data_IF_664288304187
#
_entry.id   IF_664288304187
#
_cell.length_a   1.000
_cell.length_b   1.000
_cell.length_c   1.000
_cell.angle_alpha   90.00
_cell.angle_beta   90.00
_cell.angle_gamma   90.00
#
_symmetry.space_group_name_H-M   'P 1'
#
loop_
_entity.id
_entity.type
_entity.pdbx_description
1 polymer ?
#
# COMPACT_ATOMS: atom_id res chain seq x y z
N UNK A 1 3.84 -4.17 -30.07
CA UNK A 1 4.09 -3.46 -28.34
C UNK A 1 3.05 -2.72 -28.10
N UNK A 2 2.42 -2.63 -26.81
CA UNK A 2 1.23 -2.07 -26.30
C UNK A 2 1.80 -0.78 -25.49
N UNK A 3 2.38 0.36 -26.49
CA UNK A 3 2.58 1.87 -25.55
C UNK A 3 1.76 2.54 -25.46
N UNK A 4 1.28 3.30 -24.82
CA UNK A 4 0.11 3.91 -24.25
C UNK A 4 0.93 5.44 -24.15
N UNK A 5 0.15 6.34 -25.00
CA UNK A 5 -0.01 7.67 -24.62
C UNK A 5 -0.21 8.25 -23.49
N UNK A 6 0.34 8.94 -22.87
CA UNK A 6 -0.22 10.06 -21.35
C UNK A 6 -0.21 11.73 -21.81
N UNK A 7 0.62 11.90 -22.81
CA UNK A 7 0.62 12.76 -23.40
C UNK A 7 0.88 12.76 -24.83
N UNK A 8 1.32 14.13 -25.27
CA UNK A 8 1.79 14.36 -26.74
C UNK A 8 3.25 13.85 -26.79
N UNK A 9 4.08 13.83 -25.91
CA UNK A 9 5.64 13.70 -25.84
C UNK A 9 6.26 12.56 -24.49
N UNK A 10 4.98 12.48 -23.82
CA UNK A 10 5.27 11.71 -22.60
C UNK A 10 4.23 10.20 -22.55
N UNK A 11 4.98 8.87 -22.52
CA UNK A 11 4.35 7.75 -22.69
C UNK A 11 4.52 6.34 -22.03
N UNK A 12 3.62 5.85 -21.36
CA UNK A 12 4.01 4.71 -20.60
C UNK A 12 4.89 3.57 -21.29
N UNK A 13 6.10 3.36 -20.70
CA UNK A 13 6.72 1.92 -21.40
C UNK A 13 6.97 0.71 -20.13
N UNK A 14 5.99 0.85 -18.81
CA UNK A 14 6.14 -0.30 -18.15
C UNK A 14 5.69 -1.45 -18.69
N UNK A 15 5.75 -2.69 -17.66
CA UNK A 15 4.68 -3.58 -17.67
C UNK A 15 3.69 -4.41 -16.58
N UNK A 16 3.14 -5.52 -17.18
CA UNK A 16 2.31 -5.85 -16.23
C UNK A 16 2.79 -7.52 -16.19
N UNK A 17 3.15 -8.05 -15.08
CA UNK A 17 3.43 -9.04 -14.43
C UNK A 17 2.29 -9.54 -13.64
N UNK A 18 2.36 -11.32 -14.28
CA UNK A 18 1.62 -11.67 -13.75
C UNK A 18 2.37 -13.16 -13.39
N UNK A 19 3.42 -13.44 -13.16
CA UNK A 19 4.51 -14.51 -12.93
C UNK A 19 4.75 -13.99 -11.20
N UNK A 20 5.11 -12.79 -10.54
CA UNK A 20 5.39 -13.02 -8.95
C UNK A 20 4.55 -13.60 -8.79
N UNK A 21 4.25 -14.24 -7.71
CA UNK A 21 3.53 -14.84 -6.80
C UNK A 21 2.95 -14.06 -5.79
N UNK A 22 4.63 -13.20 -4.75
CA UNK A 22 4.61 -12.73 -3.71
C UNK A 22 5.01 -11.64 -3.92
N UNK A 23 4.72 -10.34 -3.78
CA UNK A 23 4.97 -8.86 -3.70
C UNK A 23 5.94 -9.29 -2.31
N UNK A 24 7.48 -8.43 -2.63
CA UNK A 24 8.42 -8.37 -1.26
C UNK A 24 8.49 -9.89 -0.96
N UNK A 25 8.05 -11.35 -1.24
CA UNK A 25 8.43 -12.78 -1.01
C UNK A 25 7.40 -12.47 -0.09
N UNK A 26 6.48 -11.50 0.13
CA UNK A 26 5.54 -11.83 1.53
C UNK A 26 3.89 -11.66 0.95
N UNK A 27 3.70 -10.64 0.39
CA UNK A 27 2.11 -10.53 0.05
C UNK A 27 1.99 -11.08 -1.19
N UNK A 28 0.82 -11.93 -1.53
CA UNK A 28 -0.04 -12.40 -2.34
C UNK A 28 -0.68 -11.43 -3.38
N UNK A 29 0.21 -11.60 -5.10
CA UNK A 29 -0.39 -10.71 -5.95
C UNK A 29 -1.28 -12.06 -6.77
N UNK A 30 -2.83 -11.76 -5.93
CA UNK A 30 -3.29 -12.67 -6.97
C UNK A 30 -4.34 -12.37 -8.34
N UNK A 31 -3.86 -10.86 -8.09
CA UNK A 31 -4.18 -10.22 -9.37
C UNK A 31 -3.56 -9.40 -10.20
N UNK A 32 -1.92 -10.39 -10.22
CA UNK A 32 -0.43 -9.69 -10.83
C UNK A 32 -0.09 -8.22 -9.99
N UNK A 33 0.56 -7.77 -10.77
CA UNK A 33 1.45 -6.47 -10.20
C UNK A 33 1.98 -5.79 -11.98
N UNK A 34 1.25 -4.12 -12.08
CA UNK A 34 2.27 -3.43 -12.79
C UNK A 34 3.42 -2.90 -12.58
N UNK A 35 4.77 -3.01 -13.20
CA UNK A 35 5.90 -2.11 -13.18
C UNK A 35 5.61 -0.87 -14.05
N UNK A 36 5.14 0.54 -13.68
CA UNK A 36 4.80 1.54 -14.13
C UNK A 36 6.19 2.47 -14.33
N UNK A 37 6.67 2.40 -15.43
CA UNK A 37 7.65 3.15 -15.95
C UNK A 37 7.50 4.37 -17.43
N UNK A 38 7.87 4.94 -17.40
CA UNK A 38 7.58 6.57 -18.49
C UNK A 38 8.61 7.02 -19.21
N UNK A 39 8.64 7.38 -20.32
CA UNK A 39 9.38 7.95 -20.70
C UNK A 39 8.87 9.34 -21.77
N UNK A 40 9.93 10.33 -21.76
CA UNK A 40 9.60 11.73 -21.93
C UNK A 40 10.25 11.88 -23.18
N UNK A 41 9.64 11.88 -24.34
CA UNK A 41 10.43 12.34 -25.80
C UNK A 41 10.39 13.36 -26.15
N UNK A 42 11.31 14.24 -25.61
CA UNK A 42 11.61 15.77 -25.67
C UNK A 42 13.00 16.00 -26.58
N UNK A 43 13.56 17.23 -26.74
CA UNK A 43 15.03 17.95 -27.43
C UNK A 43 16.53 16.17 -26.81
N UNK A 44 15.80 16.79 -25.12
CA UNK A 44 16.65 14.99 -24.66
C UNK A 44 15.50 14.43 -23.65
N UNK A 45 16.29 13.09 -24.27
CA UNK A 45 14.96 12.32 -23.85
C UNK A 45 15.19 11.53 -22.51
N UNK A 46 14.21 11.40 -21.36
CA UNK A 46 14.21 11.12 -20.21
C UNK A 46 13.72 10.20 -20.42
N UNK A 47 13.76 8.86 -19.20
CA UNK A 47 12.94 7.82 -18.57
C UNK A 47 13.11 7.75 -17.16
N UNK A 48 11.59 7.49 -16.56
CA UNK A 48 11.22 7.84 -15.61
C UNK A 48 10.99 6.48 -14.68
N UNK A 49 12.15 6.13 -13.52
CA UNK A 49 12.29 4.57 -13.14
C UNK A 49 12.09 3.40 -13.91
N UNK A 50 13.16 2.53 -13.50
CA UNK A 50 13.29 1.23 -14.67
C UNK A 50 11.70 -0.06 -14.36
N UNK A 51 12.13 -0.61 -14.60
CA UNK A 51 11.21 -1.86 -14.23
C UNK A 51 12.06 -3.53 -13.67
N UNK A 52 11.47 -4.18 -13.35
CA UNK A 52 12.07 -5.52 -13.31
C UNK A 52 12.78 -6.52 -13.53
N UNK A 53 14.09 -6.55 -13.63
CA UNK A 53 14.75 -6.97 -14.46
C UNK A 53 14.39 -7.66 -15.45
N UNK A 54 13.56 -9.11 -15.09
CA UNK A 54 13.23 -9.83 -16.50
C UNK A 54 12.75 -9.58 -17.43
N UNK A 55 11.88 -8.07 -16.67
CA UNK A 55 10.92 -7.45 -18.02
C UNK A 55 11.67 -6.56 -18.92
N UNK A 56 12.71 -6.49 -18.54
CA UNK A 56 13.58 -5.21 -19.19
C UNK A 56 13.65 -5.46 -20.57
N UNK A 57 13.53 -6.21 -21.85
CA UNK A 57 13.45 -6.96 -22.54
C UNK A 57 12.32 -6.02 -23.53
N UNK A 58 11.13 -5.97 -22.93
CA UNK A 58 9.99 -5.75 -23.23
C UNK A 58 10.06 -4.06 -22.80
N UNK A 59 10.19 -3.68 -22.03
CA UNK A 59 10.59 -1.99 -21.98
C UNK A 59 11.66 -1.51 -22.68
N UNK A 60 12.66 -1.77 -23.15
CA UNK A 60 13.44 -1.53 -23.51
C UNK A 60 13.36 -1.07 -25.32
N UNK A 61 12.29 -2.51 -25.62
CA UNK A 61 11.84 -2.43 -27.07
C UNK A 61 10.49 -1.06 -27.14
N UNK A 62 9.92 -0.88 -25.78
CA UNK A 62 8.98 -0.03 -26.05
C UNK A 62 9.29 1.23 -26.09
N UNK A 63 10.45 1.74 -25.17
CA UNK A 63 11.52 2.74 -25.47
C UNK A 63 11.83 3.12 -26.29
N UNK A 64 12.47 2.32 -27.57
CA UNK A 64 12.99 1.99 -28.50
C UNK A 64 11.95 2.21 -29.60
N UNK A 65 11.03 1.98 -29.68
CA UNK A 65 9.75 1.96 -30.35
C UNK A 65 9.36 3.55 -30.67
N UNK A 66 9.19 4.16 -29.25
CA UNK A 66 8.67 5.94 -29.03
C UNK A 66 10.12 7.06 -29.39
N UNK A 67 11.41 6.58 -28.92
CA UNK A 67 12.48 7.25 -29.13
C UNK A 67 13.52 7.19 -30.31
N UNK A 68 13.03 5.97 -31.29
CA UNK A 68 13.45 5.75 -32.43
C UNK A 68 15.15 5.37 -32.28
N UNK A 69 16.03 5.78 -33.05
CA UNK A 69 17.42 6.28 -32.76
C UNK A 69 17.84 7.28 -32.04
N UNK A 70 17.13 8.20 -31.28
CA UNK A 70 17.88 9.06 -30.37
C UNK A 70 18.55 8.43 -28.57
N UNK A 71 19.66 8.96 -28.46
CA UNK A 71 19.84 8.31 -27.10
C UNK A 71 18.52 8.87 -25.99
N UNK A 72 18.96 7.81 -24.46
CA UNK A 72 18.46 7.98 -23.58
C UNK A 72 19.30 8.96 -22.72
N UNK A 73 18.98 10.03 -22.36
CA UNK A 73 20.17 11.36 -21.55
C UNK A 73 19.67 11.31 -20.14
N UNK A 74 18.54 11.07 -19.96
CA UNK A 74 18.65 10.71 -18.25
C UNK A 74 17.49 9.95 -18.24
N UNK A 75 18.24 8.79 -17.32
CA UNK A 75 17.58 8.00 -16.40
C UNK A 75 17.18 8.72 -14.98
N UNK A 76 15.43 8.96 -14.65
CA UNK A 76 15.83 9.68 -13.33
C UNK A 76 15.07 8.11 -12.64
N UNK A 77 15.66 7.89 -11.60
CA UNK A 77 15.32 6.80 -10.56
C UNK A 77 14.93 7.64 -8.91
N UNK A 78 13.24 7.70 -8.91
CA UNK A 78 12.67 7.97 -7.77
C UNK A 78 12.82 7.11 -6.39
N UNK A 79 13.47 5.75 -6.98
CA UNK A 79 13.24 4.74 -5.91
C UNK A 79 13.98 3.52 -6.41
N UNK A 80 14.31 3.05 -5.07
CA UNK A 80 15.81 2.47 -5.52
C UNK A 80 15.38 0.75 -4.88
N UNK A 81 14.16 0.73 -5.04
CA UNK A 81 13.63 -0.39 -4.87
C UNK A 81 13.95 -1.60 -5.81
N UNK A 82 14.29 -3.09 -5.68
CA UNK A 82 14.66 -3.88 -7.50
C UNK A 82 13.33 -3.67 -7.71
N UNK A 83 12.31 -3.83 -8.08
CA UNK A 83 11.20 -4.07 -8.95
C UNK A 83 10.98 -2.96 -9.57
N UNK A 84 11.50 -1.69 -9.34
CA UNK A 84 11.36 -0.60 -10.06
C UNK A 84 12.95 -0.33 -10.38
N UNK A 85 14.31 -0.77 -9.79
CA UNK A 85 15.48 0.21 -10.04
C UNK A 85 16.15 -1.00 -10.48
N UNK A 86 16.08 -2.93 -10.61
CA UNK A 86 16.76 -3.68 -11.03
C UNK A 86 16.97 -3.46 -12.84
N UNK A 87 16.28 -2.88 -13.18
CA UNK A 87 16.71 -2.71 -15.11
C UNK A 87 17.54 -1.98 -14.99
N UNK A 88 17.82 -1.08 -14.35
CA UNK A 88 18.80 -0.38 -14.26
C UNK A 88 19.76 -0.40 -15.29
N UNK A 89 20.38 -1.45 -15.07
CA UNK A 89 22.07 -2.33 -15.65
C UNK A 89 21.64 -2.21 -16.93
N UNK A 90 20.79 -3.19 -17.61
CA UNK A 90 19.69 -3.62 -19.10
C UNK A 90 19.86 -1.93 -19.84
N UNK A 91 19.31 -1.13 -19.09
CA UNK A 91 19.08 0.18 -19.25
C UNK A 91 20.45 0.88 -19.73
N UNK A 92 21.00 1.09 -18.69
CA UNK A 92 22.77 1.63 -18.93
C UNK A 92 23.16 0.89 -19.87
N UNK A 93 23.69 -0.68 -20.26
CA UNK A 93 23.72 -1.18 -20.81
C UNK A 93 23.70 -0.60 -22.63
N UNK A 94 22.23 -0.54 -22.67
CA UNK A 94 21.56 -0.12 -24.54
C UNK A 94 21.87 1.13 -24.50
N UNK A 95 22.10 2.09 -23.33
CA UNK A 95 22.44 3.41 -23.35
C UNK A 95 23.63 3.80 -22.84
N UNK A 96 24.87 3.64 -23.33
CA UNK A 96 25.70 3.87 -22.55
C UNK A 96 26.35 4.85 -21.81
N UNK A 97 25.63 6.02 -22.61
CA UNK A 97 25.90 7.72 -22.30
C UNK A 97 24.95 7.89 -21.24
N UNK A 98 24.14 7.27 -20.87
CA UNK A 98 22.83 7.96 -20.18
C UNK A 98 23.43 8.17 -18.72
N UNK A 99 22.82 9.20 -18.38
CA UNK A 99 22.91 10.10 -17.11
C UNK A 99 21.71 9.62 -16.24
N UNK A 100 22.37 9.09 -14.96
CA UNK A 100 21.28 8.30 -13.87
C UNK A 100 21.18 9.72 -13.09
N UNK A 101 19.81 9.83 -13.12
CA UNK A 101 19.22 11.59 -12.11
C UNK A 101 18.58 10.40 -10.76
N UNK A 102 19.54 10.98 -9.68
CA UNK A 102 18.63 10.56 -8.27
C UNK A 102 19.53 11.44 -7.34
N UNK A 103 18.34 11.43 -6.05
CA UNK A 103 19.12 11.98 -4.84
C UNK A 103 20.52 11.42 -4.23
N UNK A 104 20.77 12.58 -3.09
CA UNK A 104 22.17 11.72 -2.55
C UNK A 104 21.89 10.61 -1.80
N UNK A 105 20.76 10.34 -1.10
CA UNK A 105 20.53 9.17 -0.27
C UNK A 105 20.45 7.24 -1.78
N UNK A 106 20.22 7.74 -2.50
CA UNK A 106 20.18 6.80 -3.44
C UNK A 106 21.64 6.18 -3.96
N UNK A 107 22.90 7.50 -3.87
CA UNK A 107 24.02 6.37 -4.01
C UNK A 107 24.69 5.53 -3.58
N UNK A 108 24.67 5.30 -2.52
CA UNK A 108 24.89 4.23 -1.38
C UNK A 108 24.07 2.55 -2.12
N UNK A 109 22.77 3.28 -2.24
CA UNK A 109 22.06 1.93 -2.91
C UNK A 109 22.46 1.22 -4.32
N UNK A 110 22.41 2.88 -5.28
CA UNK A 110 23.04 2.42 -6.58
C UNK A 110 24.59 1.68 -6.43
N UNK A 111 25.71 2.20 -5.74
CA UNK A 111 26.70 1.69 -5.84
C UNK A 111 26.61 -0.09 -4.76
N UNK A 112 25.55 -0.06 -3.95
CA UNK A 112 25.86 -1.29 -3.33
C UNK A 112 24.86 -2.14 -3.96
N UNK A 113 23.61 -2.16 -4.67
CA UNK A 113 22.57 -3.39 -5.24
C UNK A 113 23.46 -3.62 -7.12
N UNK A 114 23.98 -2.24 -7.30
CA UNK A 114 24.21 -3.04 -9.30
C UNK A 114 25.64 -1.83 -9.54
N UNK A 115 26.78 -1.64 -8.76
CA UNK A 115 27.52 -1.41 -8.42
C UNK A 115 28.32 -0.12 -9.33
N UNK A 116 27.03 0.54 -9.34
CA UNK A 116 27.30 1.94 -10.23
C UNK A 116 27.48 3.11 -9.41
N UNK A 117 28.84 3.88 -9.72
CA UNK A 117 29.69 4.92 -8.68
C UNK A 117 29.71 6.22 -9.65
N UNK A 118 29.54 6.04 -11.35
CA UNK A 118 29.34 7.10 -12.01
C UNK A 118 28.16 7.28 -12.75
N UNK A 119 28.62 8.68 -13.87
CA UNK A 119 27.23 8.95 -14.54
C UNK A 119 26.20 9.11 -13.78
N UNK A 120 26.06 9.77 -12.62
CA UNK A 120 25.24 9.88 -12.04
C UNK A 120 25.12 11.55 -11.52
N UNK A 121 23.64 12.34 -12.01
CA UNK A 121 23.56 13.15 -11.50
C UNK A 121 22.62 13.37 -10.35
N UNK A 122 23.53 14.59 -9.39
CA UNK A 122 23.00 13.75 -7.95
C UNK A 122 21.78 15.72 -8.01
N UNK A 123 20.73 15.03 -7.40
CA UNK A 123 19.60 16.41 -7.74
C UNK A 123 18.91 16.07 -5.85
N UNK A 124 18.30 17.49 -5.63
CA UNK A 124 18.23 17.49 -4.40
C UNK A 124 17.09 18.41 -4.55
N UNK A 125 16.04 18.54 -3.08
CA UNK A 125 14.42 19.10 -3.19
C UNK A 125 14.56 20.81 -3.88
N UNK A 126 13.82 20.43 -5.16
CA UNK A 126 13.72 21.69 -5.83
C UNK A 126 14.46 22.12 -7.06
N UNK A 127 15.32 21.24 -7.19
CA UNK A 127 16.19 21.07 -8.27
C UNK A 127 15.45 21.08 -9.43
N UNK A 128 15.89 21.25 -10.87
CA UNK A 128 15.28 21.39 -11.89
C UNK A 128 16.26 20.84 -13.30
N UNK A 129 15.34 20.11 -14.27
CA UNK A 129 15.76 19.63 -15.33
C UNK A 129 15.31 19.91 -16.35
N UNK A 130 16.11 20.26 -17.19
CA UNK A 130 15.68 20.93 -18.78
C UNK A 130 15.67 19.94 -19.91
N UNK A 131 14.68 19.60 -20.37
CA UNK A 131 14.86 18.34 -21.38
C UNK A 131 14.45 19.13 -22.93
N UNK A 132 14.16 20.15 -22.74
CA UNK A 132 13.32 20.95 -24.09
C UNK A 132 12.64 22.48 -24.09
N UNK A 133 11.17 21.86 -24.50
CA UNK A 133 10.17 21.98 -23.69
C UNK A 133 9.83 21.82 -22.91
N UNK A 134 10.10 20.33 -21.67
CA UNK A 134 9.88 19.76 -19.96
C UNK A 134 10.52 20.43 -19.88
N UNK A 135 10.16 20.55 -18.48
CA UNK A 135 11.45 21.29 -17.35
C UNK A 135 10.99 20.24 -15.96
N UNK A 136 11.37 19.14 -15.51
CA UNK A 136 11.36 18.51 -14.52
C UNK A 136 11.61 18.84 -13.54
N UNK A 137 10.73 19.16 -12.42
CA UNK A 137 11.34 19.61 -10.52
C UNK A 137 10.90 18.03 -10.11
N UNK A 138 12.35 18.30 -8.88
CA UNK A 138 12.47 17.02 -8.32
C UNK A 138 11.93 17.39 -6.76
N UNK A 139 11.46 16.35 -6.09
CA UNK A 139 10.39 16.72 -3.94
C UNK A 139 10.78 15.49 -3.89
N UNK A 140 11.40 15.45 -2.79
CA UNK A 140 11.98 14.59 -1.95
C UNK A 140 10.93 14.05 -0.64
N UNK A 141 10.75 12.77 -0.65
CA UNK A 141 9.75 12.00 -0.01
C UNK A 141 10.20 11.10 0.88
N UNK A 142 10.89 11.40 1.84
CA UNK A 142 11.86 10.25 2.36
C UNK A 142 10.85 9.67 3.06
N UNK A 143 11.44 8.62 3.54
CA UNK A 143 10.61 7.28 4.27
C UNK A 143 9.15 7.10 3.41
N UNK A 144 8.98 7.46 2.47
CA UNK A 144 7.69 6.85 0.92
C UNK A 144 8.15 5.95 -0.06
N UNK A 145 8.22 4.79 0.17
CA UNK A 145 8.43 4.80 2.09
C UNK A 145 9.61 3.69 1.95
N UNK A 146 11.11 4.32 1.42
CA UNK A 146 12.16 3.93 1.56
C UNK A 146 13.19 5.44 1.69
N UNK A 147 14.31 5.76 2.88
CA UNK A 147 14.62 6.53 3.07
C UNK A 147 15.18 7.91 1.41
N UNK A 148 15.36 7.42 0.68
CA UNK A 148 15.62 8.04 -0.14
C UNK A 148 14.53 8.87 -1.39
N UNK A 149 13.51 8.26 -1.04
CA UNK A 149 12.32 8.26 -2.08
C UNK A 149 12.23 9.97 -2.41
N UNK A 150 11.83 10.21 -3.67
CA UNK A 150 11.72 11.08 -3.97
C UNK A 150 10.24 11.13 -5.03
N UNK A 151 9.36 12.19 -5.73
CA UNK A 151 9.01 12.09 -7.22
C UNK A 151 9.19 12.91 -8.08
N UNK A 152 9.22 12.83 -8.82
CA UNK A 152 9.28 14.05 -10.08
C UNK A 152 8.15 14.74 -10.49
N UNK A 153 7.74 15.86 -11.42
CA UNK A 153 7.34 16.51 -11.75
C UNK A 153 7.29 17.54 -12.96
N UNK A 154 6.48 17.14 -13.74
CA UNK A 154 6.71 17.64 -15.39
C UNK A 154 5.99 18.81 -15.12
N UNK A 155 6.23 20.01 -14.87
CA UNK A 155 6.10 21.70 -15.45
C UNK A 155 4.99 21.91 -16.35
N UNK A 156 5.47 21.20 -17.27
CA UNK A 156 4.07 21.75 -18.53
C UNK A 156 3.09 21.14 -18.37
N UNK A 157 3.03 19.91 -18.65
CA UNK A 157 2.23 19.16 -18.70
C UNK A 157 1.32 18.70 -17.54
N UNK A 158 1.80 19.29 -16.19
CA UNK A 158 1.33 18.92 -15.00
C UNK A 158 1.34 17.61 -14.48
N UNK A 159 1.89 16.87 -14.81
CA UNK A 159 2.47 15.33 -14.91
C UNK A 159 3.12 15.04 -13.25
N UNK A 160 2.68 14.19 -12.43
CA UNK A 160 3.81 13.93 -11.12
C UNK A 160 3.74 12.26 -11.44
N UNK A 161 5.09 11.93 -11.63
CA UNK A 161 5.04 11.03 -11.35
C UNK A 161 6.03 10.54 -9.69
N UNK A 162 4.97 9.32 -9.02
CA UNK A 162 4.78 9.55 -7.84
C UNK A 162 5.44 8.39 -6.86
N UNK A 163 6.31 7.73 -7.95
CA UNK A 163 6.61 6.55 -7.26
C UNK A 163 5.66 5.70 -7.00
N UNK A 164 6.00 4.86 -5.88
CA UNK A 164 4.87 3.99 -4.90
C UNK A 164 3.53 4.08 -4.34
N UNK A 165 3.58 5.63 -4.20
CA UNK A 165 2.61 6.33 -3.77
C UNK A 165 1.50 6.65 -4.75
N UNK A 166 0.22 6.59 -4.35
CA UNK A 166 -1.04 6.41 -5.20
C UNK A 166 -0.96 4.53 -6.10
N UNK A 167 0.09 3.96 -5.35
CA UNK A 167 -0.14 2.65 -6.16
C UNK A 167 -1.09 1.82 -5.88
N UNK A 168 -0.99 0.67 -6.69
CA UNK A 168 -1.84 -0.61 -6.08
C UNK A 168 -1.48 -1.66 -6.32
N UNK A 169 -1.62 -2.75 -5.96
CA UNK A 169 -1.76 -4.16 -6.55
C UNK A 169 -2.52 -4.71 -7.60
N UNK A 170 -2.65 -5.65 -8.16
CA UNK A 170 -3.33 -5.97 -9.55
C UNK A 170 -2.47 -4.65 -10.74
N UNK A 171 -2.57 -5.84 -11.73
CA UNK A 171 -2.12 -5.74 -12.86
C UNK A 171 -3.36 -4.85 -13.66
N UNK A 172 -2.84 -4.01 -14.78
CA UNK A 172 -3.58 -3.04 -15.46
C UNK A 172 -4.10 -3.64 -16.70
N UNK A 173 -3.26 -4.82 -17.20
CA UNK A 173 -3.72 -5.87 -18.41
C UNK A 173 -3.60 -5.05 -19.55
N UNK A 174 -2.83 -3.68 -19.67
CA UNK A 174 -2.65 -3.14 -20.73
C UNK A 174 -3.88 -1.90 -21.00
N UNK A 175 -5.09 -1.81 -20.33
CA UNK A 175 -5.70 -0.44 -20.01
C UNK A 175 -5.74 0.76 -18.81
N UNK A 176 -4.25 0.51 -19.14
CA UNK A 176 -3.59 1.63 -17.56
C UNK A 176 -4.04 2.92 -17.17
N UNK A 177 -5.09 3.61 -17.86
CA UNK A 177 -5.57 5.30 -17.22
C UNK A 177 -7.32 4.27 -16.80
N UNK A 178 -7.50 5.39 -15.47
CA UNK A 178 -9.05 5.18 -14.96
C UNK A 178 -9.64 6.19 -16.01
N UNK A 179 -9.63 6.46 -16.98
CA UNK A 179 -10.83 6.23 -17.49
C UNK A 179 -11.44 5.43 -18.40
N UNK A 180 -10.24 4.70 -18.92
CA UNK A 180 -10.38 3.01 -19.30
C UNK A 180 -10.74 2.07 -18.89
N UNK A 181 -10.76 2.06 -17.66
CA UNK A 181 -11.01 1.14 -16.43
C UNK A 181 -11.67 1.42 -15.25
N UNK A 182 -12.09 0.15 -14.80
CA UNK A 182 -13.26 0.50 -14.32
C UNK A 182 -12.24 0.35 -12.52
N UNK A 183 -12.18 1.75 -12.58
CA UNK A 183 -12.13 2.13 -10.84
C UNK A 183 -12.21 1.02 -10.08
N UNK A 184 -13.72 1.06 -9.25
CA UNK A 184 -13.82 0.40 -8.61
C UNK A 184 -13.28 -0.79 -8.69
N UNK A 185 -12.88 -1.90 -9.51
CA UNK A 185 -12.05 -2.60 -9.29
C UNK A 185 -10.65 -2.88 -8.77
N UNK A 186 -10.08 -1.69 -8.45
CA UNK A 186 -8.80 -1.61 -7.67
C UNK A 186 -8.63 -1.00 -6.31
N UNK A 187 -9.95 -0.75 -6.20
CA UNK A 187 -10.01 0.07 -4.81
C UNK A 187 -9.52 -0.48 -3.74
N UNK A 188 -10.05 -1.79 -3.61
CA UNK A 188 -9.90 -3.14 -2.70
C UNK A 188 -8.32 -3.52 -2.66
N UNK A 189 -7.77 -3.37 -3.89
CA UNK A 189 -6.22 -3.68 -4.08
C UNK A 189 -5.27 -2.20 -3.81
N UNK A 190 -5.98 -1.02 -3.63
CA UNK A 190 -5.23 0.23 -3.71
C UNK A 190 -5.22 0.30 -2.01
N UNK A 191 -6.21 -0.01 -0.95
CA UNK A 191 -6.13 -0.12 0.33
C UNK A 191 -5.16 -1.32 0.88
N UNK A 192 -4.79 -2.41 -0.02
CA UNK A 192 -4.14 -3.68 0.16
C UNK A 192 -2.68 -2.80 0.13
N UNK A 193 -2.04 -2.14 -1.02
CA UNK A 193 -1.21 -1.77 -1.26
C UNK A 193 -0.75 -0.74 -0.39
N UNK A 194 -1.91 0.10 0.15
CA UNK A 194 -1.44 1.11 1.66
C UNK A 194 -1.21 -0.03 2.34
N UNK A 195 -2.29 -0.53 3.15
CA UNK A 195 -1.59 -1.30 4.19
C UNK A 195 -0.62 -1.85 4.19
N UNK A 196 0.23 -2.62 3.53
CA UNK A 196 1.02 -3.20 3.17
C UNK A 196 2.16 -2.78 3.27
N UNK A 197 2.52 -1.31 2.30
CA UNK A 197 3.30 -0.53 2.35
C UNK A 197 4.03 0.66 2.80
N UNK A 198 2.46 1.23 2.81
CA UNK A 198 2.67 3.01 2.53
C UNK A 198 2.21 2.73 4.48
N UNK A 199 0.87 2.07 5.19
CA UNK A 199 0.67 2.25 6.46
C UNK A 199 1.35 2.38 7.53
N UNK A 200 2.88 1.58 7.42
CA UNK A 200 3.64 1.79 8.67
C UNK A 200 4.35 3.35 8.38
N UNK A 201 4.58 4.24 7.63
CA UNK A 201 4.58 5.10 6.94
C UNK A 201 3.84 6.52 6.34
N UNK A 202 2.70 6.15 6.99
CA UNK A 202 1.88 6.86 6.82
C UNK A 202 2.07 8.66 6.78
N UNK A 203 2.63 9.02 8.07
CA UNK A 203 3.09 10.17 9.00
C UNK A 203 3.73 10.95 7.76
N UNK A 204 5.22 9.96 7.76
CA UNK A 204 5.63 10.41 6.21
C UNK A 204 4.81 10.68 4.98
N UNK A 205 4.47 9.99 4.75
CA UNK A 205 3.39 9.96 3.17
C UNK A 205 2.66 11.16 3.61
N UNK A 206 1.40 11.38 4.53
CA UNK A 206 0.72 12.68 4.78
C UNK A 206 1.67 13.88 4.57
N UNK A 207 2.22 14.21 5.29
CA UNK A 207 3.40 15.17 5.15
C UNK A 207 3.90 15.52 3.62
N UNK A 208 4.31 14.52 2.97
CA UNK A 208 4.31 14.36 1.61
C UNK A 208 3.33 14.79 0.55
N UNK A 209 2.39 14.35 1.00
CA UNK A 209 0.86 15.09 -0.18
C UNK A 209 1.07 16.42 0.48
N UNK A 210 0.74 16.79 1.74
CA UNK A 210 0.97 18.54 2.08
C UNK A 210 1.84 19.07 1.76
N UNK A 211 3.21 18.46 1.09
CA UNK A 211 4.03 19.24 0.53
C UNK A 211 3.53 19.60 -0.98
N UNK A 212 3.43 18.24 -1.58
CA UNK A 212 2.83 18.20 -3.12
C UNK A 212 1.83 18.70 -3.03
N UNK A 213 0.88 19.51 -2.62
CA UNK A 213 -0.60 20.12 -2.78
C UNK A 213 -0.33 21.60 -2.87
N UNK A 214 0.74 22.59 -3.12
CA UNK A 214 0.92 23.52 -4.16
C UNK A 214 1.19 23.41 -5.64
N UNK A 215 1.57 22.21 -6.02
CA UNK A 215 1.51 21.72 -7.37
C UNK A 215 0.32 21.77 -7.73
N UNK A 216 -0.06 22.38 -9.31
CA UNK A 216 -1.38 22.44 -10.22
C UNK A 216 -1.11 20.99 -10.69
N UNK A 217 -1.48 19.54 -10.82
CA UNK A 217 -1.44 18.16 -10.83
C UNK A 217 -2.52 17.72 -12.16
N UNK A 218 -2.38 17.83 -13.57
CA UNK A 218 -3.24 17.06 -14.14
C UNK A 218 -3.39 15.54 -14.33
N UNK A 219 -2.44 14.75 -14.16
CA UNK A 219 -1.94 13.77 -13.86
C UNK A 219 -1.16 12.77 -13.22
N UNK A 220 -1.72 11.66 -12.70
CA UNK A 220 -0.72 10.96 -11.59
C UNK A 220 -0.09 9.61 -12.10
N UNK A 221 0.77 9.49 -12.48
CA UNK A 221 1.76 8.71 -12.82
C UNK A 221 2.55 7.62 -11.56
N UNK A 222 1.83 6.68 -10.72
CA UNK A 222 2.43 5.74 -10.01
C UNK A 222 3.65 4.90 -10.52
N UNK A 223 4.22 4.19 -9.21
CA UNK A 223 5.31 2.91 -9.69
C UNK A 223 3.97 1.45 -10.26
N UNK A 224 2.93 1.50 -9.68
CA UNK A 224 1.88 0.19 -9.57
C UNK A 224 0.71 0.85 -9.97
N UNK A 225 0.02 -0.07 -10.66
CA UNK A 225 -1.72 0.44 -10.45
C UNK A 225 -1.51 1.54 -12.09
N UNK A 226 -2.81 1.91 -11.96
CA UNK A 226 -3.43 3.07 -12.78
C UNK A 226 -2.67 4.05 -12.58
N UNK A 227 -2.82 5.06 -14.23
CA UNK A 227 -2.37 5.87 -14.68
C UNK A 227 -3.85 6.69 -14.04
N UNK A 228 -4.09 8.00 -13.23
CA UNK A 228 -4.80 8.61 -12.71
C UNK A 228 -4.98 10.14 -14.07
N UNK A 229 -5.63 10.21 -15.05
CA UNK A 229 -5.66 11.52 -15.70
C UNK A 229 -7.19 11.76 -15.78
N UNK A 230 -7.83 11.68 -15.84
CA UNK A 230 -9.23 11.89 -15.71
C UNK A 230 -9.54 12.29 -14.20
N UNK A 231 -9.36 11.84 -13.30
CA UNK A 231 -9.70 12.09 -12.12
C UNK A 231 -8.71 11.64 -10.86
N UNK A 232 -7.38 12.88 -11.46
CA UNK A 232 -6.57 12.82 -10.20
C UNK A 232 -7.08 12.85 -8.85
N UNK A 233 -7.77 13.62 -8.26
CA UNK A 233 -7.99 13.95 -7.31
C UNK A 233 -9.06 13.02 -6.30
N UNK A 234 -9.39 12.00 -7.15
CA UNK A 234 -10.25 10.76 -6.31
C UNK A 234 -9.06 9.81 -5.57
N UNK A 235 -8.30 9.76 -6.29
CA UNK A 235 -6.54 9.20 -5.89
C UNK A 235 -5.62 9.92 -4.49
N UNK A 236 -6.06 11.25 -4.65
CA UNK A 236 -5.49 11.70 -3.91
C UNK A 236 -5.99 11.73 -2.35
N UNK A 237 -7.60 12.35 -2.85
CA UNK A 237 -8.17 12.29 -1.61
C UNK A 237 -8.10 10.67 -0.94
N UNK A 238 -8.35 9.75 -1.61
CA UNK A 238 -8.43 8.47 -0.91
C UNK A 238 -6.65 8.38 0.31
N UNK A 239 -6.09 8.46 -0.56
CA UNK A 239 -4.20 8.26 0.10
C UNK A 239 -4.38 9.49 1.10
N UNK A 240 -4.77 10.59 0.82
CA UNK A 240 -4.85 11.59 2.49
C UNK A 240 -5.97 11.15 3.06
N UNK A 241 -7.21 10.61 3.25
CA UNK A 241 -7.82 9.79 4.18
C UNK A 241 -7.49 8.84 4.54
N UNK A 242 -6.32 7.94 4.16
CA UNK A 242 -5.57 6.70 4.41
C UNK A 242 -4.66 6.81 5.38
N UNK A 243 -4.21 8.20 4.66
CA UNK A 243 -2.50 8.72 5.60
C UNK A 243 -2.95 9.16 7.22
N UNK A 244 -4.15 10.24 7.19
CA UNK A 244 -4.52 10.38 8.30
C UNK A 244 -5.16 9.77 9.15
N UNK A 245 -5.28 8.40 8.97
CA UNK A 245 -6.09 7.12 9.01
C UNK A 245 -7.18 7.34 9.79
N UNK A 246 -8.21 8.15 8.92
CA UNK A 246 -9.42 8.07 8.47
C UNK A 246 -10.14 6.61 8.24
N UNK A 247 -10.98 6.66 8.75
CA UNK A 247 -11.77 5.12 8.30
C UNK A 247 -13.51 5.34 8.17
N UNK A 248 -13.74 4.03 7.51
CA UNK A 248 -15.12 4.27 7.05
C UNK A 248 -15.65 3.37 8.13
N UNK A 249 -17.39 3.41 8.31
CA UNK A 249 -18.24 2.49 8.98
C UNK A 249 -18.04 1.27 8.53
N UNK A 250 -17.46 0.49 9.78
CA UNK A 250 -17.33 -0.74 9.46
C UNK A 250 -16.73 -1.57 10.62
N UNK A 251 -16.95 -2.81 10.71
CA UNK A 251 -16.30 -4.01 11.91
C UNK A 251 -15.76 -4.94 11.29
N UNK A 252 -14.44 -5.65 11.39
CA UNK A 252 -13.57 -6.58 11.15
C UNK A 252 -13.30 -7.08 12.72
N UNK A 253 -13.59 -8.54 12.10
CA UNK A 253 -14.11 -9.12 12.89
C UNK A 253 -12.48 -10.57 12.61
N UNK A 254 -11.34 -10.12 13.44
CA UNK A 254 -10.27 -11.21 13.19
C UNK A 254 -9.93 -12.20 14.26
N UNK A 255 -10.42 -13.64 13.76
CA UNK A 255 -10.27 -14.60 14.68
C UNK A 255 -9.40 -15.82 14.12
N UNK A 256 -8.49 -16.49 15.45
CA UNK A 256 -7.92 -17.85 15.11
C UNK A 256 -8.72 -18.89 15.81
N UNK A 257 -8.98 -19.89 15.12
CA UNK A 257 -9.45 -21.25 16.00
C UNK A 257 -8.99 -22.44 15.34
N UNK A 258 -9.37 -23.52 16.53
CA UNK A 258 -8.91 -24.59 16.48
C UNK A 258 -9.66 -26.10 15.70
N UNK A 259 -10.37 -25.68 16.87
CA UNK A 259 -11.74 -26.46 16.95
C UNK A 259 -12.88 -25.94 17.11
N UNK A 260 -13.67 -24.76 16.20
CA UNK A 260 -14.54 -23.93 16.11
C UNK A 260 -15.37 -23.30 17.22
N UNK A 261 -14.58 -23.25 18.58
CA UNK A 261 -15.68 -22.61 19.48
C UNK A 261 -15.42 -21.32 19.49
N UNK A 262 -14.06 -20.85 19.75
CA UNK A 262 -13.61 -19.02 19.29
C UNK A 262 -14.17 -18.90 17.69
N UNK A 263 -14.56 -19.78 16.61
CA UNK A 263 -14.99 -19.13 15.80
C UNK A 263 -16.91 -18.91 15.53
N UNK A 264 -17.25 -19.74 16.46
CA UNK A 264 -19.00 -19.62 16.96
C UNK A 264 -18.92 -18.12 18.11
N UNK A 265 -17.69 -18.09 18.84
CA UNK A 265 -17.94 -16.50 19.43
C UNK A 265 -17.42 -15.41 18.31
N UNK A 266 -16.68 -15.88 17.04
CA UNK A 266 -17.03 -14.38 16.44
C UNK A 266 -18.28 -14.87 15.60
N UNK A 267 -18.69 -15.84 14.81
CA UNK A 267 -20.11 -15.64 14.80
C UNK A 267 -21.55 -14.84 14.86
N UNK A 268 -21.30 -15.51 16.24
CA UNK A 268 -22.20 -14.84 17.11
C UNK A 268 -21.85 -13.07 17.16
N UNK A 269 -20.87 -12.61 17.65
CA UNK A 269 -20.39 -11.41 17.44
C UNK A 269 -20.50 -10.29 16.01
N UNK A 270 -21.01 -11.36 14.90
CA UNK A 270 -21.03 -10.55 13.58
C UNK A 270 -22.59 -10.67 13.71
N UNK A 271 -23.15 -11.57 14.32
CA UNK A 271 -24.60 -11.21 14.48
C UNK A 271 -25.28 -10.07 14.92
N UNK A 272 -24.95 -10.30 16.44
CA UNK A 272 -24.88 -9.44 16.93
C UNK A 272 -24.69 -7.81 16.90
N UNK A 273 -23.29 -8.10 15.58
CA UNK A 273 -23.30 -6.00 14.94
C UNK A 273 -23.93 -6.22 14.26
N UNK A 274 -24.38 -6.90 13.12
CA UNK A 274 -25.97 -6.82 12.57
C UNK A 274 -27.02 -6.47 13.07
N UNK A 275 -27.13 -7.11 13.83
CA UNK A 275 -29.01 -6.68 14.58
C UNK A 275 -28.50 -5.63 15.81
N UNK A 276 -27.14 -4.91 15.66
CA UNK A 276 -27.04 -3.68 16.09
C UNK A 276 -27.43 -2.48 14.89
N UNK A 277 -27.05 -2.57 13.91
CA UNK A 277 -27.63 -2.13 12.77
C UNK A 277 -26.03 -1.33 11.86
N UNK A 278 -25.05 -2.22 12.38
CA UNK A 278 -23.61 -2.21 11.37
C UNK A 278 -23.43 -2.93 10.17
N UNK A 279 -23.90 -1.90 8.91
CA UNK A 279 -24.18 -2.41 7.81
C UNK A 279 -22.22 -3.41 7.05
N UNK A 280 -21.28 -2.97 7.21
CA UNK A 280 -20.16 -3.82 7.11
C UNK A 280 -19.59 -4.19 8.12
N UNK A 281 -19.90 -6.19 7.69
CA UNK A 281 -19.09 -6.79 9.08
C UNK A 281 -18.09 -7.51 8.28
N UNK A 282 -16.87 -8.02 8.12
CA UNK A 282 -16.10 -8.11 7.46
C UNK A 282 -15.34 -10.07 8.55
N UNK A 283 -15.46 -10.78 8.58
CA UNK A 283 -15.16 -11.80 8.95
C UNK A 283 -14.21 -12.44 8.55
N UNK A 284 -13.10 -13.00 9.19
CA UNK A 284 -11.89 -13.25 8.97
C UNK A 284 -11.41 -14.57 9.97
N UNK A 285 -10.57 -15.58 9.64
CA UNK A 285 -9.98 -16.56 9.69
C UNK A 285 -8.29 -16.46 10.18
N UNK A 286 -7.84 -15.63 10.51
CA UNK A 286 -6.34 -15.36 10.87
C UNK A 286 -5.34 -17.06 10.42
N UNK A 287 -6.23 -18.13 10.58
CA UNK A 287 -5.42 -19.35 10.03
C UNK A 287 -5.50 -19.70 8.86
N UNK A 288 -6.43 -19.04 7.50
CA UNK A 288 -6.71 -19.08 6.61
C UNK A 288 -6.52 -18.14 5.56
N UNK A 289 -6.90 -17.00 5.98
CA UNK A 289 -6.72 -15.83 5.23
C UNK A 289 -5.31 -15.37 5.01
N UNK A 290 -4.78 -14.81 3.99
CA UNK A 290 -3.57 -13.96 4.40
C UNK A 290 -3.69 -12.79 4.79
N UNK A 291 -2.60 -12.78 5.84
CA UNK A 291 -2.34 -11.30 6.80
C UNK A 291 -2.75 -10.06 5.54
N UNK A 292 -2.54 -9.95 4.19
CA UNK A 292 -2.66 -8.29 3.88
C UNK A 292 -3.89 -7.93 3.27
N UNK A 293 -4.79 -9.02 2.91
CA UNK A 293 -6.19 -8.59 3.39
C UNK A 293 -7.46 -8.54 4.44
N UNK A 294 -6.17 -8.91 5.65
CA UNK A 294 -6.82 -8.60 7.02
C UNK A 294 -6.61 -7.34 7.12
N UNK A 295 -5.45 -6.77 6.43
CA UNK A 295 -4.38 -5.68 7.03
C UNK A 295 -5.38 -4.33 6.40
N UNK A 296 -6.24 -4.97 5.39
CA UNK A 296 -6.30 -3.99 4.08
C UNK A 296 -7.76 -3.38 4.71
N UNK A 297 -8.53 -4.52 5.03
CA UNK A 297 -10.17 -3.99 5.47
C UNK A 297 -9.96 -3.29 7.17
N UNK A 298 -8.91 -3.67 7.87
CA UNK A 298 -8.35 -3.31 9.35
C UNK A 298 -8.26 -1.86 8.61
N UNK A 299 -7.47 -1.22 7.95
CA UNK A 299 -7.23 0.01 7.38
C UNK A 299 -8.41 0.82 7.32
N UNK A 300 -9.34 0.00 6.50
CA UNK A 300 -10.52 0.85 5.90
C UNK A 300 -11.45 1.11 7.27
N UNK A 301 -11.65 0.31 7.91
CA UNK A 301 -13.04 0.39 8.76
C UNK A 301 -12.46 0.62 10.55
N UNK A 302 -13.48 0.97 11.17
CA UNK A 302 -13.38 1.74 12.52
C UNK A 302 -13.32 0.94 13.56
N UNK A 303 -14.12 -0.24 13.34
CA UNK A 303 -13.83 -1.26 14.15
C UNK A 303 -13.69 -2.23 13.92
N UNK A 304 -12.36 -2.77 15.22
CA UNK A 304 -11.64 -4.17 15.54
C UNK A 304 -11.74 -4.94 16.11
N UNK A 305 -12.44 -5.91 15.96
CA UNK A 305 -12.84 -7.17 16.98
C UNK A 305 -11.52 -8.53 16.92
N UNK A 306 -10.82 -8.64 17.68
CA UNK A 306 -9.55 -9.57 18.20
C UNK A 306 -9.93 -10.57 18.50
N UNK A 307 -9.65 -11.46 18.20
CA UNK A 307 -9.64 -13.67 19.00
C UNK A 307 -9.25 -14.28 19.01
N UNK A 308 -8.83 -15.06 19.83
CA UNK A 308 -7.84 -16.18 19.35
C UNK A 308 -7.45 -17.02 20.70
N UNK A 309 -7.57 -18.31 20.76
CA UNK A 309 -7.51 -19.14 21.62
C UNK A 309 -6.40 -19.29 22.33
N UNK A 310 -6.43 -20.05 23.38
CA UNK A 310 -4.99 -20.03 24.02
C UNK A 310 -4.68 -21.21 23.45
N UNK A 311 -2.82 -21.10 23.23
CA UNK A 311 -2.44 -22.55 22.51
C UNK A 311 -1.13 -22.41 23.46
N UNK A 312 -0.48 -23.48 24.03
CA UNK A 312 0.26 -23.84 25.03
C UNK A 312 0.58 -23.19 26.14
N UNK A 313 -0.32 -22.20 26.73
CA UNK A 313 -0.23 -20.96 27.08
C UNK A 313 0.33 -19.75 27.08
N UNK A 314 -0.13 -19.40 25.59
CA UNK A 314 0.67 -18.28 24.86
C UNK A 314 -0.74 -18.02 24.04
N UNK A 315 -0.85 -17.39 23.21
CA UNK A 315 -1.52 -16.43 22.02
C UNK A 315 -1.61 -17.47 20.90
N UNK A 316 -2.38 -17.85 20.06
CA UNK A 316 -2.69 -18.67 18.69
C UNK A 316 -1.44 -18.00 17.84
N UNK A 317 -0.67 -18.77 17.30
CA UNK A 317 0.66 -18.38 16.35
C UNK A 317 -0.04 -17.26 15.82
N UNK A 318 -0.82 -17.50 14.92
CA UNK A 318 -1.69 -16.62 13.36
C UNK A 318 -2.02 -15.41 14.21
N UNK A 319 -2.55 -15.27 15.24
CA UNK A 319 -2.79 -14.59 15.65
C UNK A 319 -1.76 -13.06 16.28
N UNK A 320 -0.97 -13.92 16.79
CA UNK A 320 0.51 -13.35 17.49
C UNK A 320 1.04 -12.59 16.02
N UNK A 321 1.07 -12.98 14.97
CA UNK A 321 1.26 -12.66 13.83
C UNK A 321 0.56 -11.20 13.51
N UNK A 322 -0.24 -11.41 13.57
CA UNK A 322 -1.40 -10.23 13.49
C UNK A 322 -1.16 -9.05 14.47
N UNK A 323 -0.91 -9.40 15.49
CA UNK A 323 -0.66 -8.31 16.35
C UNK A 323 0.12 -8.04 16.57
N UNK A 324 1.73 -8.74 16.08
CA UNK A 324 2.49 -7.79 15.89
C UNK A 324 3.09 -6.53 14.77
N UNK A 325 1.95 -7.48 13.46
CA UNK A 325 2.19 -6.42 12.44
C UNK A 325 1.25 -4.88 12.68
N UNK A 326 0.07 -5.09 13.11
CA UNK A 326 -0.83 -4.16 13.40
C UNK A 326 0.11 -3.30 14.59
N UNK A 327 1.12 -4.13 16.01
CA UNK A 327 1.66 -3.20 16.33
C UNK A 327 2.48 -1.99 16.00
N UNK A 328 2.96 -2.20 14.64
CA UNK A 328 4.37 -1.52 14.42
C UNK A 328 3.14 -0.15 13.58
N UNK A 329 1.99 -0.65 13.47
CA UNK A 329 1.13 0.22 12.72
C UNK A 329 0.58 1.74 13.28
N UNK A 330 0.33 1.70 14.32
CA UNK A 330 -0.47 1.94 15.38
C UNK A 330 -1.57 2.27 15.27
N UNK A 331 -3.17 1.47 15.34
CA UNK A 331 -4.36 1.77 14.78
C UNK A 331 -5.27 2.95 15.57
N UNK A 332 -4.85 3.89 15.35
CA UNK A 332 -5.39 5.55 15.34
C UNK A 332 -6.98 5.01 14.84
N UNK A 333 -7.72 6.03 15.74
CA UNK A 333 -8.86 5.93 15.79
C UNK A 333 -10.21 4.33 15.02
N UNK A 334 -9.58 3.33 15.95
CA UNK A 334 -9.97 2.32 16.30
C UNK A 334 -10.84 2.10 16.96
N UNK A 335 -12.62 1.24 17.08
CA UNK A 335 -12.76 0.77 18.25
C UNK A 335 -11.88 -0.74 18.39
N UNK A 336 -11.27 -0.93 19.38
CA UNK A 336 -10.49 -2.67 19.16
C UNK A 336 -11.60 -3.40 20.55
N UNK A 337 -12.04 -4.14 20.37
CA UNK A 337 -12.50 -5.07 21.32
C UNK A 337 -11.82 -6.40 21.36
N UNK A 338 -12.28 -6.88 22.43
CA UNK A 338 -11.05 -8.63 22.32
C UNK A 338 -12.22 -9.69 22.75
N UNK A 339 -11.99 -10.41 22.31
CA UNK A 339 -12.40 -12.05 23.04
C UNK A 339 -11.62 -12.87 22.96
N UNK A 340 -11.47 -13.92 23.78
CA UNK A 340 -10.55 -15.35 23.90
C UNK A 340 -11.63 -16.44 24.01
N UNK A 341 -10.87 -17.72 24.01
CA UNK A 341 -11.58 -19.05 23.96
C UNK A 341 -9.80 -19.51 25.30
N UNK A 342 -10.57 -20.17 25.95
CA UNK A 342 -9.64 -21.12 26.79
C UNK A 342 -10.31 -22.89 27.24
N UNK A 343 -9.64 -23.61 27.47
CA UNK A 343 -10.21 -24.89 28.14
C UNK A 343 -10.06 -25.49 29.87
N UNK A 344 -8.81 -25.54 29.93
CA UNK A 344 -8.43 -25.52 31.50
C UNK A 344 -7.59 -24.54 31.78
N UNK A 345 -6.66 -23.75 31.13
CA UNK A 345 -5.65 -22.67 31.26
C UNK A 345 -6.16 -21.44 30.08
N UNK A 346 -5.58 -20.53 30.48
CA UNK A 346 -5.37 -19.54 29.59
C UNK A 346 -4.18 -19.29 29.14
N UNK A 347 -3.85 -17.67 28.49
CA UNK A 347 -2.47 -17.66 28.17
C UNK A 347 -2.62 -16.70 27.15
N UNK A 348 -3.87 -16.27 26.35
CA UNK A 348 -4.09 -15.43 25.74
C UNK A 348 -4.19 -14.12 25.88
N UNK A 349 -4.89 -13.84 26.88
CA UNK A 349 -5.21 -12.43 27.69
C UNK A 349 -4.21 -11.42 27.87
N UNK A 350 -2.82 -12.03 28.10
CA UNK A 350 -1.47 -11.47 28.19
C UNK A 350 -1.09 -10.87 27.01
N UNK A 351 -0.92 -11.16 25.52
CA UNK A 351 -0.59 -10.73 24.73
C UNK A 351 -1.55 -10.23 24.33
N UNK A 352 -3.16 -10.17 24.55
CA UNK A 352 -3.35 -9.21 24.13
C UNK A 352 -3.88 -7.75 24.93
N UNK A 353 -3.70 -7.84 26.18
CA UNK A 353 -3.65 -6.37 27.28
C UNK A 353 -2.63 -5.78 26.77
N UNK A 354 -1.59 -6.68 26.52
CA UNK A 354 -0.12 -5.78 26.09
C UNK A 354 0.02 -5.25 24.76
N UNK A 355 -0.77 -5.63 23.52
CA UNK A 355 -1.02 -5.30 22.17
C UNK A 355 -2.22 -3.76 22.29
N UNK A 356 -3.06 -4.42 23.20
CA UNK A 356 -3.99 -3.00 23.48
C UNK A 356 -3.73 -1.90 23.97
N UNK A 357 -2.65 -2.16 24.84
CA UNK A 357 -1.99 -0.82 25.81
C UNK A 357 -1.10 -0.46 24.84
N UNK A 358 -0.86 -0.73 23.68
CA UNK A 358 0.62 -0.40 22.77
C UNK A 358 -0.28 0.33 21.32
N UNK A 359 -1.26 -0.29 21.10
CA UNK A 359 -2.26 -0.27 19.58
C UNK A 359 -2.22 1.11 19.47
N UNK A 360 -2.54 1.59 20.02
CA UNK A 360 -3.27 3.19 20.07
C UNK A 360 -4.56 3.53 19.16
N UNK A 361 -5.29 2.38 19.66
CA UNK A 361 -6.78 2.25 19.53
C UNK A 361 -7.18 2.28 20.76
N UNK A 362 -8.83 2.68 20.75
CA UNK A 362 -9.54 2.84 21.90
C UNK A 362 -9.99 1.48 22.12
N UNK A 363 -9.62 1.06 23.28
CA UNK A 363 -10.39 -0.03 23.85
C UNK A 363 -11.37 -0.25 24.38
N UNK A 364 -12.44 -0.73 23.39
CA UNK A 364 -14.45 -0.52 23.98
C UNK A 364 -14.67 -2.27 24.52
N UNK A 365 -15.54 -1.91 26.07
CA UNK A 365 -15.90 -2.81 26.42
C UNK A 365 -14.86 -3.69 27.61
N UNK A 366 -15.27 -4.90 27.79
CA UNK A 366 -14.50 -5.78 28.70
C UNK A 366 -14.23 -6.90 27.41
N UNK A 367 -12.84 -7.57 27.81
CA UNK A 367 -12.12 -8.80 27.05
C UNK A 367 -13.05 -9.82 27.24
N UNK A 368 -13.79 -10.46 26.08
CA UNK A 368 -15.05 -11.52 26.64
C UNK A 368 -13.67 -12.90 26.77
N UNK A 369 -13.70 -13.87 27.84
CA UNK A 369 -13.18 -15.09 28.00
C UNK A 369 -13.98 -16.55 27.94
N UNK A 370 -13.72 -16.78 27.03
CA UNK A 370 -14.94 -18.25 26.71
C UNK A 370 -14.51 -19.93 26.92
N UNK A 371 -14.71 -20.02 27.75
CA UNK A 371 -14.03 -21.37 28.34
C UNK A 371 -15.04 -22.72 27.52
N UNK A 372 -14.49 -23.20 26.36
CA UNK A 372 -14.91 -24.52 25.78
C UNK A 372 -16.36 -23.50 24.89
N UNK A 373 -17.56 -23.97 24.80
CA UNK A 373 -18.42 -23.36 24.18
C UNK A 373 -19.04 -22.34 24.76
N UNK A 374 -19.57 -21.59 24.35
CA UNK A 374 -20.31 -20.17 24.61
C UNK A 374 -21.57 -20.95 25.07
N UNK A 375 -21.84 -20.58 26.51
CA UNK A 375 -23.38 -20.53 27.34
C UNK A 375 -24.07 -19.16 27.24
N UNK A 376 -24.98 -19.65 27.92
CA UNK A 376 -25.71 -18.02 27.58
C UNK A 376 -25.28 -16.80 28.88
N UNK A 377 -24.27 -16.92 29.30
CA UNK A 377 -23.66 -15.69 30.47
C UNK A 377 -22.25 -15.28 28.82
N UNK A 378 -21.64 -15.89 28.43
CA UNK A 378 -20.49 -16.16 27.23
C UNK A 378 -21.33 -15.38 25.98
N UNK A 379 -22.56 -15.47 25.62
CA UNK A 379 -23.75 -14.86 24.83
C UNK A 379 -23.84 -13.33 24.62
N UNK A 380 -23.94 -13.43 26.52
CA UNK A 380 -24.57 -11.78 27.18
C UNK A 380 -23.08 -11.45 27.12
N UNK A 381 -22.03 -11.53 27.39
CA UNK A 381 -20.48 -10.78 27.16
C UNK A 381 -20.53 -10.54 25.98
N UNK A 382 -20.73 -11.25 25.16
CA UNK A 382 -19.92 -10.72 23.67
C UNK A 382 -21.51 -10.06 22.91
N UNK A 383 -22.58 -10.21 23.38
CA UNK A 383 -23.37 -9.12 22.93
C UNK A 383 -23.40 -7.50 23.20
N UNK A 384 -22.70 -7.55 24.68
CA UNK A 384 -22.51 -6.06 24.96
C UNK A 384 -21.08 -6.05 24.77
N UNK A 385 -20.38 -6.55 24.44
CA UNK A 385 -19.11 -6.17 23.54
C UNK A 385 -19.25 -5.78 22.20
N UNK A 386 -20.02 -6.57 21.30
CA UNK A 386 -20.70 -6.49 20.19
C UNK A 386 -21.17 -4.43 20.11
N UNK A 387 -22.09 -4.32 21.24
CA UNK A 387 -22.83 -3.27 21.21
C UNK A 387 -21.94 -1.98 21.88
N UNK A 388 -20.73 -2.11 22.07
CA UNK A 388 -19.62 -1.52 22.52
C UNK A 388 -19.16 -0.79 21.73
N UNK A 389 -18.74 -1.91 20.68
CA UNK A 389 -18.62 -1.49 19.26
C UNK A 389 -19.33 -0.45 18.19
N UNK A 390 -20.54 -0.86 18.38
CA UNK A 390 -21.49 -0.40 17.33
C UNK A 390 -21.85 0.60 18.23
N UNK A 391 -22.29 1.48 19.16
CA UNK A 391 -22.09 2.60 20.01
C UNK A 391 -20.82 3.69 19.45
N UNK A 392 -19.56 2.68 19.43
CA UNK A 392 -18.50 3.61 19.11
C UNK A 392 -18.54 4.04 17.81
N UNK A 393 -18.92 3.23 16.30
CA UNK A 393 -18.99 3.56 15.39
C UNK A 393 -20.18 5.05 15.50
N UNK A 394 -21.17 4.99 15.83
CA UNK A 394 -22.47 6.11 16.03
C UNK A 394 -21.98 6.92 17.02
N UNK A 395 -20.86 7.25 17.55
CA UNK A 395 -20.72 8.00 18.62
C UNK A 395 -20.43 9.87 17.89
N UNK A 396 -20.20 9.50 16.65
CA UNK A 396 -19.06 10.50 15.62
C UNK A 396 -20.26 11.16 14.82
N UNK A 397 -21.16 10.61 14.53
CA UNK A 397 -22.15 10.99 13.65
C UNK A 397 -22.92 11.97 14.12
N UNK A 398 -22.62 12.73 15.32
CA UNK A 398 -23.37 14.22 15.73
C UNK A 398 -22.51 14.92 16.07
#
# INVERSE_FOLDING_TARGET
MNTQKITQDISWVGVDDHQTELFEGLWPLDHGISYNAYVINDEKVAVIDAVKDFECETYLEKIKAIIGDKPVNYLVVNHMEPDHSSGISELRAAYPEVTIVANQKALPMLKNFYGIEDGIQVVADGDTLELGAHCLSFHMTPMVHWPESMVTYDQKDKVLFSMDVFGSFKATDGVIFDDENIVENFVDEIYRYFACIIGKVRLPAAKALKKLGGLEIKTICPSHGLVWRENPGYILDLYTRMANAETENGVVIAYGSMYGNTKHSAELLAEYLGNAGVETVKLYDVAVTDLSYILSDIWRYKGLLLGAPAYYGQLFPKMATVLYKLAGNKLQNHALGIFTGYSWSGGAEKPFAAFAAEAGGVHVGQTVSVQGWADAEDEAALKELAQSVANFLKLERA
#
